data_IF_248677808223
#
_entry.id   IF_248677808223
#
_cell.length_a   1.000
_cell.length_b   1.000
_cell.length_c   1.000
_cell.angle_alpha   90.00
_cell.angle_beta   90.00
_cell.angle_gamma   90.00
#
_symmetry.space_group_name_H-M   'P 1'
#
loop_
_entity.id
_entity.type
_entity.pdbx_description
1 polymer ?
#
# COMPACT_ATOMS: atom_id res chain seq x y z
N UNK A 1 -15.21 -12.18 18.95
CA UNK A 1 -14.80 -12.50 17.78
C UNK A 1 -13.79 -11.50 17.00
N UNK A 2 -13.09 -11.21 17.14
CA UNK A 2 -12.04 -10.39 17.14
C UNK A 2 -12.30 -9.96 15.55
N UNK A 3 -12.48 -8.48 15.67
CA UNK A 3 -12.66 -7.72 14.10
C UNK A 3 -10.81 -6.97 13.96
N UNK A 4 -10.13 -7.93 14.52
CA UNK A 4 -8.76 -6.88 14.13
C UNK A 4 -8.22 -8.11 13.29
N UNK A 5 -7.01 -7.08 12.64
CA UNK A 5 -5.96 -7.80 11.60
C UNK A 5 -4.73 -6.45 11.96
N UNK A 6 -3.27 -7.49 11.89
CA UNK A 6 -2.56 -6.64 11.90
C UNK A 6 -2.04 -5.42 10.61
N UNK A 7 -2.08 -4.21 10.82
CA UNK A 7 -1.73 -3.25 10.11
C UNK A 7 -0.30 -2.64 9.74
N UNK A 8 0.43 -2.48 8.23
CA UNK A 8 1.18 -2.41 8.09
C UNK A 8 1.54 -1.43 7.10
N UNK A 9 2.42 -0.03 7.62
CA UNK A 9 3.08 1.09 6.39
C UNK A 9 4.11 1.25 6.43
N UNK A 10 4.92 1.27 5.52
CA UNK A 10 6.26 1.71 5.05
C UNK A 10 6.07 3.22 3.48
N UNK A 11 6.66 4.33 4.47
CA UNK A 11 7.01 5.16 3.66
C UNK A 11 8.42 5.09 3.18
N UNK A 12 8.28 5.62 1.83
CA UNK A 12 9.54 5.49 0.88
C UNK A 12 10.12 7.26 0.92
N UNK A 13 9.12 7.87 0.69
CA UNK A 13 9.53 9.35 0.34
C UNK A 13 8.47 10.34 0.88
N UNK A 14 8.82 11.50 1.27
CA UNK A 14 8.07 12.70 1.53
C UNK A 14 8.53 13.65 1.75
N UNK A 15 7.78 14.80 1.12
CA UNK A 15 8.55 16.41 1.71
C UNK A 15 8.65 16.73 2.86
N UNK A 16 10.08 17.86 3.48
CA UNK A 16 9.86 17.98 4.72
C UNK A 16 8.79 18.39 5.47
N UNK A 17 7.79 19.29 4.74
CA UNK A 17 6.24 19.97 4.94
C UNK A 17 5.65 19.05 5.48
N UNK A 18 5.47 17.62 4.89
CA UNK A 18 4.36 16.77 5.21
C UNK A 18 5.46 16.00 6.20
N UNK A 19 5.94 15.61 6.50
CA UNK A 19 6.54 14.51 7.45
C UNK A 19 5.59 14.56 9.15
N UNK A 20 5.51 15.79 9.63
CA UNK A 20 4.55 16.11 10.66
C UNK A 20 3.33 15.29 10.69
N UNK A 21 2.53 16.03 9.54
CA UNK A 21 1.44 15.10 9.30
C UNK A 21 1.56 13.61 8.89
N UNK A 22 2.30 12.92 8.54
CA UNK A 22 3.00 11.62 8.44
C UNK A 22 3.12 10.93 10.04
N UNK A 23 4.27 11.47 10.59
CA UNK A 23 3.71 11.26 11.97
C UNK A 23 2.76 11.26 13.15
N UNK A 24 1.96 12.68 12.67
CA UNK A 24 0.75 12.54 12.93
C UNK A 24 -0.42 11.08 12.86
N UNK A 25 -0.42 10.53 11.43
CA UNK A 25 -1.15 9.78 11.16
C UNK A 25 -0.53 8.07 11.38
N UNK A 26 0.70 8.45 12.04
CA UNK A 26 1.65 6.81 12.23
C UNK A 26 1.02 7.20 14.10
N UNK A 27 0.59 7.77 14.92
CA UNK A 27 0.46 7.97 16.27
C UNK A 27 -1.54 7.31 16.19
N UNK A 28 -2.06 8.40 15.26
CA UNK A 28 -3.58 7.85 15.02
C UNK A 28 -3.77 6.74 15.17
N UNK A 29 -2.94 5.67 14.33
CA UNK A 29 -3.27 4.71 13.88
C UNK A 29 -2.75 3.61 15.05
N UNK A 30 -1.39 3.98 15.95
CA UNK A 30 -0.65 3.28 17.01
C UNK A 30 0.47 2.53 16.59
N UNK A 31 0.73 2.75 15.50
CA UNK A 31 1.82 2.61 14.55
C UNK A 31 3.20 2.31 15.35
N UNK A 32 3.89 1.75 15.50
CA UNK A 32 5.56 1.41 15.94
C UNK A 32 6.25 1.42 15.11
N UNK A 33 7.02 1.65 14.90
CA UNK A 33 8.61 1.39 14.50
C UNK A 33 9.31 -0.64 14.62
N UNK A 34 9.61 -1.10 13.54
CA UNK A 34 10.13 -2.58 13.28
C UNK A 34 8.65 -3.38 14.22
N UNK A 35 7.90 -3.11 12.86
CA UNK A 35 6.58 -4.22 13.39
C UNK A 35 6.23 -3.96 14.91
N UNK A 36 5.81 -2.89 15.46
CA UNK A 36 5.18 -2.82 16.44
C UNK A 36 6.00 -2.48 17.80
N UNK A 37 7.18 -2.76 17.81
CA UNK A 37 8.58 -3.27 18.44
C UNK A 37 8.89 -1.99 19.16
N UNK A 38 8.80 -0.73 18.31
CA UNK A 38 9.47 0.28 18.48
C UNK A 38 8.69 1.40 19.70
N UNK A 39 9.31 2.65 20.05
CA UNK A 39 8.86 3.67 20.50
C UNK A 39 7.14 4.11 19.93
N UNK A 40 6.09 4.21 20.56
CA UNK A 40 4.27 4.58 20.26
C UNK A 40 4.29 5.89 21.10
N UNK A 41 3.73 7.07 20.23
CA UNK A 41 4.61 6.79 18.89
C UNK A 41 5.69 7.65 18.81
N UNK A 42 6.40 7.15 17.42
CA UNK A 42 7.76 7.17 17.05
C UNK A 42 8.05 9.40 17.24
N UNK A 43 9.04 9.53 17.84
CA UNK A 43 9.18 10.98 17.39
C UNK A 43 10.02 11.26 16.11
N UNK A 44 10.32 10.60 15.30
CA UNK A 44 10.88 10.95 14.29
C UNK A 44 10.44 9.65 13.33
N UNK A 45 10.57 10.49 11.90
CA UNK A 45 9.85 9.63 10.36
C UNK A 45 11.93 8.94 9.82
N UNK A 46 11.34 7.79 10.23
CA UNK A 46 12.70 6.57 9.01
C UNK A 46 11.92 6.17 7.93
N UNK A 47 12.43 6.56 6.76
CA UNK A 47 12.06 6.37 5.63
C UNK A 47 12.31 4.78 5.54
N UNK A 48 11.49 3.73 4.22
CA UNK A 48 12.00 2.37 3.94
C UNK A 48 11.94 1.85 5.18
N UNK A 49 11.36 1.75 6.39
CA UNK A 49 11.39 1.60 7.84
C UNK A 49 9.26 0.79 7.63
N UNK A 50 9.14 -0.18 8.43
CA UNK A 50 8.11 -0.54 8.83
C UNK A 50 7.90 -0.39 10.09
N UNK A 51 6.56 0.73 10.16
CA UNK A 51 5.53 0.49 10.63
C UNK A 51 4.55 -0.67 11.03
N UNK A 52 4.46 -0.30 12.03
CA UNK A 52 3.30 -1.69 12.26
C UNK A 52 2.28 -1.71 14.01
N UNK A 53 1.19 -2.06 13.91
CA UNK A 53 0.54 -2.48 14.66
C UNK A 53 -0.20 -4.27 14.55
N UNK A 54 -0.16 -4.79 15.55
CA UNK A 54 -0.76 -6.36 15.32
C UNK A 54 -2.44 -6.39 15.37
N UNK A 55 -2.98 -5.35 16.08
CA UNK A 55 -4.52 -5.33 16.20
C UNK A 55 -4.78 -4.32 15.60
N UNK A 56 -5.19 -3.78 14.67
CA UNK A 56 -6.26 -2.46 13.97
C UNK A 56 -7.42 -3.48 13.48
N UNK A 57 -8.23 -2.29 13.91
CA UNK A 57 -9.64 -2.59 13.15
C UNK A 57 -9.87 -2.84 11.72
N UNK A 58 -10.72 -3.66 11.54
CA UNK A 58 -10.71 -3.64 10.10
C UNK A 58 -11.20 -2.80 9.39
N UNK A 59 -10.60 -2.57 7.85
CA UNK A 59 -10.67 -0.94 7.09
C UNK A 59 -9.33 -0.06 7.75
N UNK A 60 -8.93 -0.24 8.43
CA UNK A 60 -7.91 0.72 8.74
C UNK A 60 -7.07 1.03 7.91
N UNK A 61 -6.69 0.54 6.82
CA UNK A 61 -5.82 0.67 5.37
C UNK A 61 -6.50 1.13 5.03
N UNK A 62 -7.77 1.58 4.44
CA UNK A 62 -8.57 2.68 4.01
C UNK A 62 -8.32 3.83 4.52
N UNK A 63 -9.05 4.37 5.54
CA UNK A 63 -8.48 5.24 6.81
C UNK A 63 -7.68 5.80 6.74
N UNK A 64 -6.28 5.27 6.76
CA UNK A 64 -4.81 5.69 6.95
C UNK A 64 -4.61 5.64 5.60
N UNK A 65 -4.96 5.33 5.00
CA UNK A 65 -4.40 5.63 3.04
C UNK A 65 -4.84 6.84 2.62
N UNK A 66 -6.23 7.23 3.37
CA UNK A 66 -6.65 8.10 2.83
C UNK A 66 -6.34 9.75 3.80
N UNK A 67 -6.07 8.95 5.10
CA UNK A 67 -5.57 10.28 5.54
C UNK A 67 -4.26 10.35 5.49
N UNK A 68 -3.60 9.73 4.88
CA UNK A 68 -2.12 10.29 4.25
C UNK A 68 -2.04 10.47 2.99
N UNK A 69 -2.77 10.23 2.06
CA UNK A 69 -2.91 11.16 0.63
C UNK A 69 -4.00 12.40 1.20
N UNK A 70 -4.52 13.10 1.66
CA UNK A 70 -5.10 14.24 1.89
C UNK A 70 -4.05 14.97 2.75
N UNK A 71 -3.50 14.47 3.80
CA UNK A 71 -2.98 15.34 4.97
C UNK A 71 -1.12 15.67 4.77
N UNK A 72 -0.55 14.35 3.48
CA UNK A 72 0.71 14.58 3.56
C UNK A 72 0.59 14.02 1.77
N UNK A 73 0.39 14.29 0.99
CA UNK A 73 0.44 14.65 -0.40
C UNK A 73 1.38 14.37 -1.08
N UNK A 74 2.85 14.57 -0.71
CA UNK A 74 3.94 14.13 -1.07
C UNK A 74 4.09 12.95 -0.12
N UNK A 75 3.48 12.02 -0.20
CA UNK A 75 3.77 10.71 0.97
C UNK A 75 3.92 9.98 -0.45
N UNK A 76 5.53 9.06 -0.44
CA UNK A 76 5.39 7.94 -1.38
C UNK A 76 4.85 6.73 -0.22
N UNK A 77 3.96 5.82 -0.07
CA UNK A 77 4.23 4.56 0.71
C UNK A 77 3.72 3.49 0.15
N UNK A 78 3.69 2.12 0.88
CA UNK A 78 2.71 0.86 0.77
C UNK A 78 2.39 0.89 2.06
N UNK A 79 1.19 0.69 2.44
CA UNK A 79 0.64 0.04 3.34
C UNK A 79 -0.32 -1.27 3.37
N UNK A 80 -0.75 -2.19 4.02
CA UNK A 80 -1.30 -2.95 4.03
C UNK A 80 -2.17 -3.85 5.05
N UNK A 81 -3.23 -4.12 5.42
CA UNK A 81 -3.98 -5.19 6.57
C UNK A 81 -3.62 -5.97 6.16
N UNK A 82 -3.61 -7.03 6.86
CA UNK A 82 -3.79 -8.85 6.76
C UNK A 82 -4.33 -9.14 6.79
N UNK A 83 -4.91 -10.15 6.33
CA UNK A 83 -6.05 -11.30 5.59
C UNK A 83 -7.10 -11.11 6.87
N UNK A 84 -8.30 -11.15 6.90
CA UNK A 84 -9.32 -12.13 7.93
C UNK A 84 -9.82 -12.91 7.46
N UNK A 85 -10.05 -14.11 8.24
CA UNK A 85 -10.96 -15.10 8.19
C UNK A 85 -11.29 -15.71 6.45
N UNK A 86 -12.66 -15.35 6.10
CA UNK A 86 -12.56 -15.19 4.72
C UNK A 86 -12.71 -14.19 3.73
N UNK A 87 -12.28 -13.24 3.78
CA UNK A 87 -11.30 -12.27 2.89
C UNK A 87 -9.78 -11.96 2.85
N UNK A 88 -9.01 -11.82 1.88
CA UNK A 88 -8.18 -11.32 1.52
C UNK A 88 -7.81 -10.14 2.70
N UNK A 89 -6.36 -10.25 2.57
CA UNK A 89 -5.73 -8.69 2.97
C UNK A 89 -6.06 -7.77 2.14
N UNK A 90 -5.78 -6.39 2.39
CA UNK A 90 -5.88 -5.27 1.57
C UNK A 90 -4.51 -4.66 1.42
N UNK A 91 -4.49 -4.40 0.22
CA UNK A 91 -2.68 -3.60 -0.01
C UNK A 91 -3.03 -2.47 -1.36
N UNK A 92 -2.69 -1.02 0.06
CA UNK A 92 -2.53 0.24 -0.84
C UNK A 92 -1.05 0.45 -1.17
N UNK A 93 -0.95 0.94 -2.71
CA UNK A 93 0.46 1.75 -2.70
C UNK A 93 0.15 2.85 -3.31
N UNK A 94 0.98 3.74 -3.17
CA UNK A 94 0.60 5.25 -3.91
C UNK A 94 2.27 5.97 -3.86
N UNK A 95 1.70 6.66 -5.12
CA UNK A 95 2.99 7.19 -5.15
C UNK A 95 1.89 8.74 -5.84
N UNK A 96 2.75 10.25 -5.83
CA UNK A 96 2.36 10.97 -6.02
C UNK A 96 2.52 11.68 -7.52
N UNK A 97 1.65 12.09 -8.14
CA UNK A 97 1.45 12.09 -9.46
C UNK A 97 1.61 11.47 -10.48
N UNK A 98 1.69 10.02 -9.72
CA UNK A 98 1.53 8.30 -10.81
C UNK A 98 0.16 7.58 -10.26
N UNK A 99 -0.16 7.61 -9.21
CA UNK A 99 -1.45 7.13 -8.49
C UNK A 99 -1.36 6.27 -7.69
N UNK A 100 -2.57 6.34 -7.23
CA UNK A 100 -2.47 5.00 -6.33
C UNK A 100 -3.07 3.44 -6.96
N UNK A 101 -2.66 2.08 -6.60
CA UNK A 101 -3.04 0.93 -6.54
C UNK A 101 -3.10 -0.09 -5.30
N UNK A 102 -4.22 -0.12 -5.38
CA UNK A 102 -5.07 -1.00 -4.59
C UNK A 102 -5.56 -2.25 -4.99
N UNK A 103 -5.07 -3.53 -3.99
CA UNK A 103 -6.10 -4.63 -4.43
C UNK A 103 -5.63 -6.07 -3.22
N UNK A 104 -6.36 -6.88 -3.19
CA UNK A 104 -6.34 -8.15 -2.02
C UNK A 104 -4.87 -8.64 -1.99
N UNK A 105 -4.55 -9.13 -0.94
CA UNK A 105 -2.89 -9.30 -0.52
C UNK A 105 -3.25 -10.22 0.54
N UNK A 106 -2.17 -11.04 0.77
CA UNK A 106 -1.53 -12.04 1.99
C UNK A 106 -1.27 -11.17 2.88
N UNK A 107 -0.85 -11.90 3.85
CA UNK A 107 0.28 -11.35 5.61
C UNK A 107 1.16 -10.68 4.78
N UNK A 108 2.17 -11.18 3.97
CA UNK A 108 3.40 -10.40 3.87
C UNK A 108 3.33 -9.35 2.75
N UNK A 109 1.49 -9.03 2.29
CA UNK A 109 1.85 -7.77 1.51
C UNK A 109 1.94 -8.32 0.24
N UNK A 110 1.54 -9.35 -0.52
CA UNK A 110 1.92 -9.27 -2.02
C UNK A 110 0.58 -9.61 -2.35
N UNK A 111 0.84 -8.91 -3.47
CA UNK A 111 -0.78 -8.60 -4.50
C UNK A 111 -1.25 -9.84 -5.11
N UNK A 112 -2.29 -10.25 -4.54
CA UNK A 112 -3.36 -11.23 -5.46
C UNK A 112 -3.83 -10.55 -6.37
N UNK A 113 -4.39 -11.53 -7.24
CA UNK A 113 -5.09 -11.41 -8.36
C UNK A 113 -6.10 -12.25 -8.57
N UNK A 114 -7.06 -11.75 -8.65
CA UNK A 114 -8.42 -12.64 -9.28
C UNK A 114 -8.53 -13.62 -10.46
N UNK A 115 -7.76 -14.30 -10.53
CA UNK A 115 -7.38 -15.41 -11.49
C UNK A 115 -8.73 -15.68 -12.47
N UNK A 116 -9.57 -15.42 -11.94
CA UNK A 116 -11.26 -15.65 -13.06
C UNK A 116 -11.62 -14.78 -13.34
N UNK A 117 -11.26 -13.29 -12.94
CA UNK A 117 -11.44 -12.15 -13.14
C UNK A 117 -10.78 -11.49 -14.70
N UNK A 118 -9.35 -11.98 -13.94
CA UNK A 118 -8.54 -11.62 -15.28
C UNK A 118 -8.38 -12.96 -16.40
N UNK A 119 -8.73 -14.06 -16.11
CA UNK A 119 -9.28 -14.69 -17.29
C UNK A 119 -9.94 -14.15 -18.12
N UNK A 120 -11.43 -13.50 -17.19
CA UNK A 120 -12.55 -13.32 -18.18
C UNK A 120 -11.90 -11.78 -19.06
N UNK A 121 -10.99 -10.72 -18.45
CA UNK A 121 -10.81 -10.02 -19.12
C UNK A 121 -10.18 -9.91 -20.27
N UNK A 122 -8.87 -10.95 -19.86
CA UNK A 122 -8.10 -11.45 -21.00
C UNK A 122 -9.25 -12.00 -22.58
N UNK A 123 -10.11 -12.78 -21.82
CA UNK A 123 -10.64 -13.43 -22.84
C UNK A 123 -11.54 -12.34 -24.01
N UNK A 124 -11.90 -11.47 -23.58
CA UNK A 124 -12.09 -9.99 -24.73
C UNK A 124 -11.48 -9.56 -24.88
N UNK A 125 -10.37 -9.52 -24.98
CA UNK A 125 -9.29 -9.27 -25.94
C UNK A 125 -9.77 -9.47 -27.86
N UNK A 126 -9.01 -8.39 -28.25
CA UNK A 126 -9.28 -8.46 -29.76
C UNK A 126 -7.86 -10.01 -30.30
N UNK A 127 -8.08 -11.08 -31.07
CA UNK A 127 -7.22 -11.88 -31.22
C UNK A 127 -5.66 -11.46 -31.61
N UNK A 128 -5.41 -10.11 -32.26
CA UNK A 128 -3.87 -9.32 -32.46
C UNK A 128 -3.38 -8.74 -31.52
N UNK A 129 -4.63 -8.48 -29.70
CA UNK A 129 -3.98 -7.66 -28.73
C UNK A 129 -2.82 -8.23 -28.19
N UNK A 130 -1.51 -7.64 -28.60
CA UNK A 130 -0.61 -7.78 -27.56
C UNK A 130 -0.52 -7.54 -25.74
N UNK A 131 0.33 -7.96 -25.02
CA UNK A 131 0.32 -7.74 -23.76
C UNK A 131 0.90 -6.25 -23.21
N UNK A 132 1.68 -5.97 -24.55
CA UNK A 132 2.10 -4.37 -23.98
C UNK A 132 0.69 -3.67 -23.86
N UNK A 133 -0.07 -3.56 -25.36
CA UNK A 133 -1.21 -3.08 -25.53
C UNK A 133 -2.42 -3.03 -24.18
N UNK A 134 -1.98 -4.28 -23.75
CA UNK A 134 -3.12 -4.24 -22.59
C UNK A 134 -2.67 -3.96 -21.52
N UNK A 135 -1.28 -4.05 -20.85
CA UNK A 135 -0.55 -3.35 -19.73
C UNK A 135 -0.67 -1.95 -20.11
N UNK A 136 -0.77 -1.10 -21.24
CA UNK A 136 -0.96 -0.01 -21.11
C UNK A 136 -2.75 0.70 -21.03
N UNK A 137 -3.92 -0.20 -20.97
CA UNK A 137 -4.71 -0.09 -20.36
C UNK A 137 -5.06 -0.42 -19.26
N UNK A 138 -6.05 -1.22 -19.99
CA UNK A 138 -7.06 -2.18 -18.72
C UNK A 138 -5.88 -2.78 -17.45
N UNK A 139 -4.97 -3.58 -18.03
CA UNK A 139 -4.08 -4.48 -17.25
C UNK A 139 -3.26 -3.40 -16.41
N UNK A 140 -2.96 -2.12 -16.62
CA UNK A 140 -2.15 -1.37 -15.52
C UNK A 140 -3.30 -1.00 -14.49
N UNK A 141 -4.51 -1.31 -14.82
CA UNK A 141 -5.25 -0.53 -13.56
C UNK A 141 -5.89 -1.92 -12.78
N UNK A 142 -5.31 -2.96 -13.27
CA UNK A 142 -5.30 -4.32 -12.38
C UNK A 142 -4.72 -4.79 -12.09
N UNK A 143 -3.47 -4.47 -12.28
CA UNK A 143 -1.98 -5.17 -11.94
C UNK A 143 -1.21 -4.09 -11.26
N UNK A 144 -1.46 -2.56 -11.08
CA UNK A 144 -0.73 -1.78 -10.79
C UNK A 144 0.64 -1.69 -11.29
N UNK A 145 1.04 -1.94 -12.51
CA UNK A 145 1.99 -1.84 -13.42
C UNK A 145 2.84 -0.40 -13.22
N UNK A 146 2.42 0.68 -13.61
CA UNK A 146 3.28 1.77 -13.55
C UNK A 146 3.06 2.39 -12.13
N UNK A 147 1.99 2.20 -10.71
CA UNK A 147 2.54 2.32 -9.82
C UNK A 147 3.39 1.79 -9.14
N UNK A 148 3.34 1.01 -9.43
CA UNK A 148 4.57 -0.62 -8.72
C UNK A 148 5.79 -0.41 -8.45
N UNK A 149 6.26 -0.17 -10.15
CA UNK A 149 7.33 0.25 -10.99
C UNK A 149 7.79 1.79 -10.42
N UNK A 150 6.93 2.40 -10.08
CA UNK A 150 7.35 3.62 -9.77
C UNK A 150 7.75 3.46 -7.91
N UNK A 151 6.62 2.44 -7.55
CA UNK A 151 7.26 2.62 -5.62
C UNK A 151 8.93 2.61 -5.67
N UNK A 152 9.22 1.00 -6.82
CA UNK A 152 10.02 0.22 -6.22
C UNK A 152 11.54 1.25 -6.60
N UNK A 153 11.51 2.07 -6.94
CA UNK A 153 12.30 3.19 -7.62
C UNK A 153 12.98 4.03 -6.08
N UNK A 154 11.61 4.34 -5.35
CA UNK A 154 11.82 4.89 -4.12
C UNK A 154 12.36 3.50 -2.93
N UNK A 155 12.08 2.43 -3.07
CA UNK A 155 12.37 1.39 -2.16
C UNK A 155 13.64 1.19 -2.21
N UNK A 156 14.24 1.19 -3.39
CA UNK A 156 15.73 0.75 -3.92
C UNK A 156 16.70 2.33 -3.41
N UNK A 157 15.97 3.40 -3.51
CA UNK A 157 16.49 4.56 -2.50
C UNK A 157 16.74 4.13 -1.17
N UNK A 158 15.77 3.77 -0.36
CA UNK A 158 15.67 3.54 1.02
C UNK A 158 17.05 2.27 1.31
N UNK A 159 17.24 1.44 0.53
CA UNK A 159 17.77 0.23 0.82
C UNK A 159 19.50 0.50 0.66
N UNK A 160 20.11 1.87 0.14
CA UNK A 160 21.46 2.10 -0.17
C UNK A 160 22.31 2.76 1.19
#
# INVERSE_FOLDING_TARGET
MSDRTPLQLYVYAVDDNDRPAVLEAIAEFSLALEWGQGETPPRHLELGRCYGVHEATLGSSDDLANLLRSSAPSAVFTLWQDPYMTADGHLVAHVPGVGSYETGCDAEGTPHVDAVGLAARLGRLAEDATVRDWLSGDGDGLLGVTVLAALHQHEKSCAA
#
